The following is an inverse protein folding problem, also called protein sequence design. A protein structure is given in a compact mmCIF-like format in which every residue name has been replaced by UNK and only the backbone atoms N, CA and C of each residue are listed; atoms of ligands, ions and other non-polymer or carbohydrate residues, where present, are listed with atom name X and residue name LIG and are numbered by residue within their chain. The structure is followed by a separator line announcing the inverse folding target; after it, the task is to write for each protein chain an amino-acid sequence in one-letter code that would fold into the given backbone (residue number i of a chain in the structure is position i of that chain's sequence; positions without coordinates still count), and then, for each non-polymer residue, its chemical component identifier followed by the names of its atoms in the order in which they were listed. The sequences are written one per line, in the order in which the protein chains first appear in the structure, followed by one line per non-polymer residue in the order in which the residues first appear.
data_IF_802501882765
#
_entry.id   IF_802501882765
#
_cell.length_a   1.000
_cell.length_b   1.000
_cell.length_c   1.000
_cell.angle_alpha   90.00
_cell.angle_beta   90.00
_cell.angle_gamma   90.00
#
_symmetry.space_group_name_H-M   'P 1'
#
loop_
_entity.id
_entity.type
_entity.pdbx_description
1 polymer ?
#
# COMPACT_ATOMS: atom_id res chain seq x y z
N UNK A 1 -5.26 -16.46 -0.91
CA UNK A 1 -5.90 -15.34 -1.04
C UNK A 1 -4.40 -14.74 -1.62
N UNK A 2 -5.11 -13.98 -2.95
CA UNK A 2 -3.77 -13.32 -3.50
C UNK A 2 -3.97 -11.94 -3.35
N UNK A 3 -1.98 -10.87 -3.52
CA UNK A 3 -2.50 -9.87 -3.55
C UNK A 3 -2.99 -8.90 -4.13
N UNK A 4 -2.92 -9.35 -5.37
CA UNK A 4 -3.49 -8.74 -6.74
C UNK A 4 -5.31 -8.60 -6.52
N UNK A 5 -5.64 -9.57 -5.47
CA UNK A 5 -7.12 -9.09 -5.29
C UNK A 5 -7.82 -8.18 -4.50
N UNK A 6 -6.77 -7.88 -3.65
CA UNK A 6 -7.14 -6.53 -3.05
C UNK A 6 -6.40 -5.00 -3.56
N UNK A 7 -6.17 -4.87 -4.69
CA UNK A 7 -5.57 -3.94 -5.26
C UNK A 7 -6.40 -3.29 -5.59
N UNK A 8 -7.21 -1.91 -5.42
CA UNK A 8 -8.63 -1.65 -5.33
C UNK A 8 -8.39 -0.06 -6.11
N UNK A 9 -7.25 0.27 -6.18
CA UNK A 9 -6.94 1.67 -6.98
C UNK A 9 -6.24 1.48 -7.75
N UNK A 10 -5.56 2.27 -8.95
CA UNK A 10 -4.18 2.63 -9.45
C UNK A 10 -3.65 3.34 -8.32
N UNK A 11 -2.23 3.15 -8.36
CA UNK A 11 -1.45 3.90 -7.44
C UNK A 11 -1.34 5.05 -8.30
N UNK A 12 -0.97 6.39 -7.22
CA UNK A 12 -0.50 7.98 -7.90
C UNK A 12 0.51 8.09 -7.64
N UNK A 13 1.51 8.16 -8.90
CA UNK A 13 3.03 8.08 -9.17
C UNK A 13 3.50 9.01 -9.83
N UNK A 14 4.68 9.70 -9.28
CA UNK A 14 5.29 10.95 -9.75
C UNK A 14 7.09 10.49 -10.13
N UNK A 15 7.40 10.96 -11.19
CA UNK A 15 8.80 10.85 -11.60
C UNK A 15 9.59 11.33 -9.78
N UNK A 16 10.73 11.05 -10.06
CA UNK A 16 11.50 11.80 -9.07
C UNK A 16 12.05 13.11 -8.92
N UNK A 17 11.88 14.23 -10.24
CA UNK A 17 12.15 15.33 -10.43
C UNK A 17 11.05 15.92 -9.70
N UNK A 18 9.72 15.47 -9.65
CA UNK A 18 8.27 16.05 -8.78
C UNK A 18 9.09 17.14 -7.94
N UNK A 19 8.36 17.92 -7.65
CA UNK A 19 8.80 18.98 -6.61
C UNK A 19 8.05 18.58 -4.97
N UNK A 20 8.23 18.63 -3.88
CA UNK A 20 7.63 18.22 -2.54
C UNK A 20 6.47 19.48 -2.45
N UNK A 21 6.01 20.70 -3.15
CA UNK A 21 4.94 21.57 -3.22
C UNK A 21 4.17 20.83 -4.44
N UNK A 22 4.74 20.06 -5.10
CA UNK A 22 3.59 19.78 -6.57
C UNK A 22 3.01 18.26 -5.69
N UNK A 23 3.95 17.47 -4.79
CA UNK A 23 3.97 16.19 -4.48
C UNK A 23 2.69 16.17 -3.55
N UNK A 24 3.00 17.24 -2.51
CA UNK A 24 2.19 17.53 -1.42
C UNK A 24 0.23 18.00 -2.44
N UNK A 25 0.63 18.82 -2.94
CA UNK A 25 -0.83 18.98 -3.76
C UNK A 25 -1.53 18.03 -4.32
N UNK A 26 -1.05 16.88 -4.91
CA UNK A 26 -1.44 15.78 -5.53
C UNK A 26 -1.93 14.97 -4.25
N UNK A 27 -1.26 14.93 -3.24
CA UNK A 27 -1.51 13.80 -2.26
C UNK A 27 -2.99 14.39 -1.85
N UNK A 28 -3.05 15.86 -1.38
CA UNK A 28 -4.12 16.33 -1.03
C UNK A 28 -5.49 16.59 -2.71
N UNK A 29 -4.94 16.62 -3.35
CA UNK A 29 -6.17 16.52 -4.35
C UNK A 29 -6.68 14.74 -5.04
N UNK A 30 -6.06 13.89 -4.77
CA UNK A 30 -5.60 12.41 -4.86
C UNK A 30 -6.30 11.96 -3.37
N UNK A 31 -6.16 12.99 -2.50
CA UNK A 31 -6.81 11.77 -0.92
C UNK A 31 -5.63 10.68 -0.05
N UNK A 32 -4.61 10.78 -1.17
CA UNK A 32 -3.71 9.63 -0.91
C UNK A 32 -2.52 10.21 0.26
N UNK A 33 -1.87 9.34 1.02
CA UNK A 33 -0.30 9.75 2.22
C UNK A 33 0.54 9.39 1.75
N UNK A 34 0.46 8.55 0.28
CA UNK A 34 1.70 8.04 -0.14
C UNK A 34 1.81 8.27 -1.80
N UNK A 35 3.02 8.58 -2.79
CA UNK A 35 3.37 8.32 -3.84
C UNK A 35 4.56 7.73 -4.31
N UNK A 36 3.91 6.71 -5.04
CA UNK A 36 4.91 6.17 -5.85
C UNK A 36 5.89 6.39 -6.54
N UNK A 37 7.09 6.55 -6.37
CA UNK A 37 7.98 7.41 -7.02
C UNK A 37 8.50 6.28 -8.06
N UNK A 38 8.22 6.74 -9.81
CA UNK A 38 8.67 5.83 -10.84
C UNK A 38 10.09 6.36 -11.85
N UNK A 39 10.72 6.05 -12.21
CA UNK A 39 11.59 6.06 -13.40
C UNK A 39 11.29 5.43 -14.64
N UNK A 40 10.90 5.88 -15.42
CA UNK A 40 10.29 4.56 -16.58
C UNK A 40 8.98 4.02 -15.67
N UNK A 41 9.26 2.60 -16.49
CA UNK A 41 8.44 1.63 -15.97
C UNK A 41 9.04 1.12 -14.35
N UNK A 42 10.18 1.39 -13.46
CA UNK A 42 10.59 1.11 -12.55
C UNK A 42 10.00 2.06 -11.02
N UNK A 43 9.66 1.19 -10.15
CA UNK A 43 9.87 1.77 -8.70
C UNK A 43 10.42 1.98 -8.28
N UNK A 44 11.43 3.64 -8.35
CA UNK A 44 12.61 3.74 -7.70
C UNK A 44 12.49 4.31 -6.10
N UNK A 45 11.43 4.71 -5.62
CA UNK A 45 11.20 5.21 -4.09
C UNK A 45 9.43 5.05 -3.80
N UNK A 46 9.41 5.31 -2.79
CA UNK A 46 8.26 5.60 -1.98
C UNK A 46 8.49 6.59 -1.57
N UNK A 47 7.04 7.95 -1.58
CA UNK A 47 7.47 9.44 -0.31
C UNK A 47 6.13 9.00 -0.16
N UNK A 48 6.42 9.38 1.54
CA UNK A 48 5.12 9.46 1.96
C UNK A 48 4.52 11.08 2.48
N UNK A 49 3.62 11.45 3.55
CA UNK A 49 3.14 12.45 3.63
C UNK A 49 3.98 13.04 4.52
N UNK A 50 4.51 12.12 5.32
CA UNK A 50 5.54 11.88 6.70
C UNK A 50 7.38 12.72 6.52
N UNK A 51 7.35 11.84 4.93
CA UNK A 51 8.03 12.30 4.38
C UNK A 51 8.65 13.26 4.25
N UNK A 52 7.81 13.74 3.77
CA UNK A 52 7.35 15.45 3.13
C UNK A 52 7.51 16.35 4.66
N UNK A 53 6.74 16.27 5.45
CA UNK A 53 7.00 16.90 6.60
C UNK A 53 8.23 16.83 7.25
N UNK A 54 8.34 15.75 7.55
CA UNK A 54 10.06 15.53 8.40
C UNK A 54 11.20 15.61 7.75
N UNK A 55 11.41 15.17 6.70
CA UNK A 55 12.45 14.93 6.14
C UNK A 55 12.85 16.71 4.80
N UNK A 56 11.71 16.74 4.72
CA UNK A 56 10.98 18.10 3.98
C UNK A 56 11.55 19.54 4.36
N UNK A 57 10.16 19.60 5.09
CA UNK A 57 9.72 21.02 6.23
C UNK A 57 10.88 20.88 7.09
N UNK A 58 10.72 19.56 7.91
CA UNK A 58 11.64 19.33 9.12
C UNK A 58 12.66 19.89 9.08
N UNK A 59 13.79 19.35 8.06
CA UNK A 59 14.81 19.81 7.60
C UNK A 59 15.49 20.96 7.32
N UNK A 60 14.21 21.87 6.68
CA UNK A 60 14.54 23.15 6.41
C UNK A 60 14.88 23.52 4.84
N UNK A 61 14.14 22.13 4.54
CA UNK A 61 14.32 22.21 2.81
C UNK A 61 13.58 23.24 2.32
N UNK A 62 13.93 24.02 0.70
CA UNK A 62 12.46 24.41 0.45
C UNK A 62 11.92 23.72 -0.74
N UNK A 63 10.44 24.07 -1.38
CA UNK A 63 9.14 23.47 -1.39
C UNK A 63 9.93 23.05 -2.91
N UNK A 64 11.13 23.60 -3.68
CA UNK A 64 11.56 23.19 -4.93
C UNK A 64 12.51 22.02 -4.23
N UNK A 65 12.51 21.44 -3.98
CA UNK A 65 13.47 20.26 -3.57
C UNK A 65 12.99 19.20 -4.36
N UNK A 66 13.18 18.49 -5.02
CA UNK A 66 13.19 17.01 -5.40
C UNK A 66 12.74 16.26 -4.35
N UNK A 67 11.00 15.21 -4.90
CA UNK A 67 10.86 14.31 -4.19
C UNK A 67 11.84 13.05 -4.02
N UNK A 68 13.16 13.00 -5.17
CA UNK A 68 14.04 11.54 -4.86
C UNK A 68 14.65 12.36 -4.07
N UNK A 69 14.84 13.41 -3.07
CA UNK A 69 15.63 13.94 -2.68
C UNK A 69 15.15 13.12 -0.48
N UNK A 70 14.02 13.34 -0.32
CA UNK A 70 13.61 13.09 0.31
C UNK A 70 12.78 11.30 0.59
N UNK A 71 12.42 10.69 -0.73
CA UNK A 71 11.81 9.34 -0.52
C UNK A 71 12.63 8.41 0.06
N UNK A 72 12.25 7.16 0.62
CA UNK A 72 12.44 5.36 0.60
C UNK A 72 13.32 5.38 -0.70
N UNK A 73 14.34 5.15 -1.16
CA UNK A 73 14.50 4.90 -1.92
C UNK A 73 14.46 2.93 -1.68
N UNK A 74 14.37 2.83 -2.88
CA UNK A 74 14.56 0.79 -3.15
C UNK A 74 13.60 0.52 -2.25
N UNK A 75 12.00 0.73 -2.50
CA UNK A 75 11.01 0.25 -1.87
C UNK A 75 11.20 -0.94 -1.62
N UNK A 76 10.78 -2.24 -0.48
CA UNK A 76 10.43 -3.29 -0.21
C UNK A 76 9.31 -3.05 -1.25
N UNK A 77 9.19 -4.52 -2.27
CA UNK A 77 8.27 -4.61 -2.76
C UNK A 77 7.44 -6.26 -2.89
N UNK A 78 6.23 -6.43 -3.45
CA UNK A 78 6.02 -7.96 -3.84
C UNK A 78 5.09 -7.64 -4.63
N UNK A 79 5.05 -9.96 -5.13
CA UNK A 79 4.43 -9.93 -6.35
C UNK A 79 2.84 -10.02 -5.88
N UNK A 80 2.25 -9.62 -7.43
CA UNK A 80 0.98 -9.78 -7.06
C UNK A 80 0.11 -11.18 -6.94
N UNK A 81 1.11 -12.64 -6.95
CA UNK A 81 0.82 -13.40 -7.00
C UNK A 81 1.28 -14.32 -5.99
N UNK A 82 1.91 -12.98 -5.16
CA UNK A 82 2.01 -13.65 -3.65
C UNK A 82 0.15 -13.58 -2.21
N UNK A 83 0.90 -14.73 -1.61
CA UNK A 83 -0.42 -14.75 -0.45
C UNK A 83 -0.44 -13.80 0.11
N UNK A 84 -1.46 -13.05 0.87
CA UNK A 84 -2.12 -12.10 1.46
C UNK A 84 -0.85 -12.38 3.08
N UNK A 85 -0.82 -13.61 3.50
CA UNK A 85 -0.02 -13.82 4.73
C UNK A 85 1.58 -13.33 4.57
N UNK A 86 1.75 -13.37 3.36
CA UNK A 86 3.20 -13.13 2.74
C UNK A 86 3.55 -11.60 2.86
N UNK A 87 2.30 -11.31 2.27
CA UNK A 87 2.39 -9.80 2.56
C UNK A 87 2.37 -8.84 4.04
N UNK A 88 1.64 -9.44 4.42
CA UNK A 88 1.64 -9.00 6.04
C UNK A 88 2.87 -9.27 6.60
N UNK A 89 3.32 -10.58 6.31
CA UNK A 89 5.10 -11.05 6.60
C UNK A 89 6.03 -9.92 6.39
N UNK A 90 5.91 -9.32 5.00
CA UNK A 90 7.01 -8.60 4.81
C UNK A 90 6.84 -7.43 5.17
N UNK A 91 5.38 -6.56 5.26
CA UNK A 91 5.16 -5.87 6.20
C UNK A 91 5.35 -5.25 7.86
N UNK A 92 4.91 -6.52 8.04
CA UNK A 92 5.78 -6.70 9.72
C UNK A 92 7.01 -6.79 10.17
N UNK A 93 7.56 -7.56 9.43
CA UNK A 93 9.43 -7.59 8.88
C UNK A 93 10.17 -6.29 8.73
N UNK A 94 9.29 -5.48 7.63
CA UNK A 94 10.08 -4.45 7.22
C UNK A 94 9.69 -3.27 7.94
N UNK A 95 8.71 -3.02 9.59
CA UNK A 95 7.79 -1.94 9.82
C UNK A 95 7.70 -0.98 9.09
N UNK A 96 6.81 -1.22 8.19
CA UNK A 96 5.93 -0.75 6.93
C UNK A 96 4.77 -0.68 7.02
N UNK A 97 4.09 0.02 6.30
CA UNK A 97 2.81 0.46 6.52
C UNK A 97 1.91 -0.06 4.82
N UNK A 98 2.89 0.16 4.11
CA UNK A 98 2.33 0.37 2.32
C UNK A 98 3.32 -0.53 1.62
N UNK A 99 3.27 -1.43 1.05
CA UNK A 99 4.00 -2.01 0.22
C UNK A 99 3.70 -2.27 -1.69
N UNK A 100 4.80 -1.40 -2.44
CA UNK A 100 4.05 -1.75 -3.29
C UNK A 100 4.35 -3.10 -3.76
N UNK A 101 3.22 -3.61 -4.95
CA UNK A 101 2.66 -4.32 -5.92
C UNK A 101 3.25 -4.23 -7.03
N UNK A 102 4.36 -4.92 -7.37
CA UNK A 102 4.36 -5.56 -9.14
C UNK A 102 3.90 -6.41 -9.89
N UNK A 103 3.47 -6.64 -10.83
CA UNK A 103 2.98 -7.84 -11.83
C UNK A 103 4.16 -7.57 -13.11
N UNK A 104 4.34 -8.98 -13.09
CA UNK A 104 5.75 -9.27 -13.90
C UNK A 104 6.84 -7.83 -13.68
N UNK A 105 7.33 -7.73 -12.56
CA UNK A 105 7.95 -6.59 -12.61
C UNK A 105 7.84 -5.46 -12.88
N UNK A 106 6.87 -5.27 -13.22
CA UNK A 106 6.24 -3.83 -13.45
C UNK A 106 5.41 -3.26 -11.99
N UNK A 107 5.04 -1.91 -11.94
CA UNK A 107 4.04 -1.48 -10.81
C UNK A 107 2.68 -1.65 -11.48
N UNK A 108 1.83 -2.99 -10.21
CA UNK A 108 1.08 -2.93 -10.56
C UNK A 108 -0.20 -2.28 -9.92
N UNK A 109 0.04 -1.63 -7.99
CA UNK A 109 -0.88 -1.52 -7.44
C UNK A 109 0.08 -1.09 -5.78
N UNK A 110 -0.19 -1.22 -5.02
CA UNK A 110 -0.12 -0.83 -3.42
C UNK A 110 -0.89 -1.55 -2.58
N UNK A 111 -0.50 -1.96 -1.83
CA UNK A 111 -0.93 -2.75 -0.83
C UNK A 111 -0.85 -2.12 0.40
N UNK A 112 -2.03 -2.05 1.46
CA UNK A 112 -1.63 -1.72 2.73
C UNK A 112 -1.74 -2.38 3.98
N UNK A 113 -1.56 -1.87 5.01
CA UNK A 113 -2.32 -2.93 6.67
C UNK A 113 -3.53 -2.94 6.67
N UNK A 114 -4.22 -1.88 6.15
CA UNK A 114 -5.94 -1.91 5.80
C UNK A 114 -6.41 -2.63 5.05
N UNK A 115 -6.10 -2.66 3.90
CA UNK A 115 -6.44 -3.63 2.56
C UNK A 115 -6.33 -5.52 3.31
N UNK A 116 -5.09 -5.54 4.09
CA UNK A 116 -4.53 -6.78 4.33
C UNK A 116 -5.77 -7.21 5.96
N UNK A 117 -5.97 -6.35 6.76
CA UNK A 117 -7.05 -6.26 7.69
C UNK A 117 -8.30 -6.39 7.12
N UNK A 118 -8.81 -5.81 5.89
CA UNK A 118 -10.06 -6.73 5.29
C UNK A 118 -10.12 -8.01 4.81
N UNK A 119 -8.99 -7.93 4.17
CA UNK A 119 -8.84 -9.52 3.78
C UNK A 119 -8.90 -10.59 4.74
N UNK A 120 -7.79 -10.32 5.88
CA UNK A 120 -8.64 -10.97 6.53
C UNK A 120 -10.02 -11.06 7.31
N UNK A 121 -10.55 -10.26 7.45
CA UNK A 121 -11.75 -10.37 7.77
C UNK A 121 -12.60 -10.97 7.09
N UNK A 122 -12.47 -10.90 5.88
CA UNK A 122 -13.19 -11.68 4.66
C UNK A 122 -12.80 -13.11 4.94
N UNK A 123 -12.04 -13.43 4.97
CA UNK A 123 -11.53 -15.10 5.08
C UNK A 123 -11.79 -15.62 6.26
N UNK A 124 -12.18 -14.94 7.50
CA UNK A 124 -12.46 -15.46 8.75
C UNK A 124 -14.06 -15.43 8.60
N UNK A 125 -14.62 -14.33 8.03
CA UNK A 125 -16.14 -14.61 7.98
C UNK A 125 -16.34 -15.61 6.82
N UNK A 126 -15.79 -15.98 5.86
CA UNK A 126 -16.03 -16.94 5.30
C UNK A 126 -15.66 -19.01 5.71
N UNK A 127 -14.59 -18.38 6.95
CA UNK A 127 -14.59 -19.72 8.13
C UNK A 127 -15.60 -19.89 8.90
N UNK A 128 -16.17 -18.84 9.64
CA UNK A 128 -17.05 -18.49 10.64
C UNK A 128 -18.61 -18.97 9.85
N UNK A 129 -18.84 -18.63 8.67
CA UNK A 129 -20.31 -18.59 8.14
C UNK A 129 -21.11 -20.09 8.33
N UNK A 130 -20.01 -20.90 7.71
CA UNK A 130 -20.96 -22.03 7.20
C UNK A 130 -21.16 -23.13 9.11
N UNK A 131 -19.76 -22.40 10.22
CA UNK A 131 -19.80 -22.82 11.50
C UNK A 131 -21.04 -22.39 12.25
N UNK A 132 -21.39 -21.27 11.83
CA UNK A 132 -22.03 -20.19 12.61
C UNK A 132 -23.54 -20.76 11.99
N UNK A 133 -23.80 -20.95 10.77
CA UNK A 133 -25.01 -21.24 10.17
C UNK A 133 -25.46 -22.85 10.95
N UNK A 134 -24.45 -23.91 11.07
CA UNK A 134 -24.76 -25.19 11.80
C UNK A 134 -24.89 -25.10 13.25
N UNK A 135 -24.44 -24.26 14.08
CA UNK A 135 -24.48 -24.14 15.28
C UNK A 135 -25.55 -23.14 16.15
N UNK A 136 -26.01 -22.07 14.99
CA UNK A 136 -27.71 -21.18 15.34
C UNK A 136 -28.53 -22.28 13.86
N UNK A 137 -28.68 -23.58 13.57
CA UNK A 137 -29.57 -23.54 12.93
C UNK A 137 -30.52 -24.47 14.08
N UNK A 138 -31.93 -23.99 13.67
CA UNK A 138 -33.03 -24.02 14.99
C UNK A 138 -33.16 -25.41 14.27
N UNK A 139 -33.58 -26.64 15.70
CA UNK A 139 -33.58 -27.52 15.74
C UNK A 139 -35.18 -27.83 14.96
N UNK A 140 -35.36 -28.16 14.09
CA UNK A 140 -36.66 -28.71 13.10
C UNK A 140 -37.10 -29.79 13.48
N UNK A 141 -38.31 -29.50 14.71
CA UNK A 141 -38.61 -30.71 15.09
C UNK A 141 -39.27 -32.02 14.25
N UNK A 142 -39.27 -33.11 13.70
CA UNK A 142 -39.57 -34.04 12.91
C UNK A 142 -41.35 -33.79 13.07
#
# INVERSE_FOLDING_TARGET
MLVREFLRKAPVTVPPQCTLEEAARLMGDRGVGALLVVSGDQVVGIATDRDIAVRGMGAGMPLTTMVGDVMTEHPVTIEGSADVFEAYRVLKGAGIRRLPVLEEGKLGGIVTVDDLLVALVLELAAVVSPVAWEMLRPEIPA
#
